data_IF_920393674726
#
_entry.id   IF_920393674726
#
_cell.length_a   1.000
_cell.length_b   1.000
_cell.length_c   1.000
_cell.angle_alpha   90.00
_cell.angle_beta   90.00
_cell.angle_gamma   90.00
#
_symmetry.space_group_name_H-M   'P 1'
#
loop_
_entity.id
_entity.type
_entity.pdbx_description
1 polymer ?
#
# COMPACT_ATOMS: atom_id res chain seq x y z
N UNK A 1 -29.72 25.57 -5.48
CA UNK A 1 -28.85 25.06 -5.29
C UNK A 1 -28.63 26.66 -4.26
N UNK A 2 -27.98 25.94 -3.24
CA UNK A 2 -27.42 27.03 -2.04
C UNK A 2 -26.20 27.05 -2.05
N UNK A 3 -25.65 28.06 -2.09
CA UNK A 3 -24.35 28.78 -2.64
C UNK A 3 -23.56 29.01 -0.84
N UNK A 4 -22.17 28.06 -0.83
CA UNK A 4 -21.57 28.02 0.23
C UNK A 4 -20.80 29.50 0.80
N UNK A 5 -21.31 29.82 1.75
CA UNK A 5 -20.96 31.24 2.83
C UNK A 5 -19.36 31.02 2.84
N UNK A 6 -18.54 31.71 2.85
CA UNK A 6 -16.84 31.66 3.01
C UNK A 6 -17.12 31.85 4.54
N UNK A 7 -16.25 31.76 5.39
CA UNK A 7 -16.42 32.17 6.51
C UNK A 7 -14.95 32.58 7.03
N UNK A 8 -14.74 33.61 7.71
CA UNK A 8 -13.28 33.74 8.26
C UNK A 8 -12.76 32.65 9.87
N UNK A 9 -12.22 32.19 9.52
CA UNK A 9 -11.99 30.98 10.51
C UNK A 9 -10.03 31.16 10.90
N UNK A 10 -9.92 30.88 12.18
CA UNK A 10 -9.10 31.00 13.04
C UNK A 10 -8.80 29.42 13.59
N UNK A 11 -7.13 29.00 13.64
CA UNK A 11 -7.22 27.84 14.02
C UNK A 11 -6.08 28.00 15.19
N UNK A 12 -6.69 27.28 16.48
CA UNK A 12 -6.41 27.57 17.80
C UNK A 12 -6.07 25.85 18.38
N UNK A 13 -5.24 25.86 19.15
CA UNK A 13 -4.65 24.83 20.18
C UNK A 13 -3.78 25.14 21.37
N UNK A 14 -5.47 24.99 22.09
CA UNK A 14 -4.97 25.57 23.74
C UNK A 14 -4.94 23.82 24.46
N UNK A 15 -4.31 23.78 25.46
CA UNK A 15 -4.36 22.71 26.36
C UNK A 15 -4.42 21.22 25.48
N UNK A 16 -3.73 20.90 24.76
CA UNK A 16 -3.91 19.98 23.80
C UNK A 16 -5.19 19.77 22.80
N UNK A 17 -6.27 20.82 22.95
CA UNK A 17 -7.07 20.43 22.40
C UNK A 17 -7.40 21.50 20.92
N UNK A 18 -7.74 20.86 19.86
CA UNK A 18 -7.32 21.96 18.60
C UNK A 18 -8.80 21.68 17.82
N UNK A 19 -8.67 23.08 18.12
CA UNK A 19 -10.03 23.45 17.55
C UNK A 19 -10.23 24.76 16.20
N UNK A 20 -11.32 24.88 15.66
CA UNK A 20 -11.00 25.72 14.47
C UNK A 20 -12.39 26.78 14.61
N UNK A 21 -11.98 27.96 15.03
CA UNK A 21 -13.38 28.81 15.67
C UNK A 21 -13.36 29.68 14.06
N UNK A 22 -14.40 29.81 13.91
CA UNK A 22 -15.07 30.03 12.77
C UNK A 22 -16.51 31.93 13.02
N UNK A 23 -15.97 32.77 12.57
CA UNK A 23 -16.49 33.83 12.48
C UNK A 23 -17.85 34.02 12.26
N UNK A 24 -19.01 33.68 12.72
CA UNK A 24 -20.86 33.40 11.76
C UNK A 24 -21.18 34.98 11.69
N UNK A 25 -20.47 36.14 12.69
CA UNK A 25 -21.27 37.42 12.75
C UNK A 25 -21.25 38.22 13.82
N UNK A 26 -20.35 39.44 13.50
CA UNK A 26 -20.77 40.31 15.23
C UNK A 26 -21.85 41.55 14.67
N UNK A 27 -23.12 41.21 15.14
CA UNK A 27 -23.92 40.29 16.03
C UNK A 27 -24.39 39.66 14.78
N UNK A 28 -24.52 38.75 15.00
CA UNK A 28 -25.30 37.56 13.89
C UNK A 28 -26.96 37.51 14.21
N UNK A 29 -27.45 38.09 12.88
CA UNK A 29 -28.64 38.67 13.14
C UNK A 29 -29.71 37.47 13.40
N UNK A 30 -30.60 37.77 13.91
CA UNK A 30 -32.13 37.13 13.92
C UNK A 30 -32.37 36.20 12.79
N UNK A 31 -32.88 34.87 12.58
CA UNK A 31 -33.36 34.15 11.05
C UNK A 31 -32.38 33.96 10.12
N UNK A 32 -30.47 34.31 11.19
CA UNK A 32 -29.78 34.25 9.98
C UNK A 32 -29.80 32.83 9.93
N UNK A 33 -29.54 32.21 8.96
CA UNK A 33 -28.65 30.53 8.14
C UNK A 33 -28.03 30.88 7.16
N UNK A 34 -27.23 29.77 7.88
CA UNK A 34 -25.57 29.67 6.64
C UNK A 34 -25.29 28.69 6.42
N UNK A 35 -24.83 28.41 5.37
CA UNK A 35 -24.41 26.84 4.58
C UNK A 35 -22.94 27.01 4.63
N UNK A 36 -21.76 26.63 5.47
CA UNK A 36 -20.68 26.67 4.91
C UNK A 36 -19.94 25.43 5.18
N UNK A 37 -18.47 25.22 4.42
CA UNK A 37 -17.85 23.95 3.98
C UNK A 37 -16.48 23.84 4.92
N UNK A 38 -16.17 23.43 5.93
CA UNK A 38 -15.33 23.20 6.31
C UNK A 38 -14.64 22.03 5.87
N UNK A 39 -13.03 21.97 5.26
CA UNK A 39 -12.63 21.06 4.30
C UNK A 39 -11.12 20.85 4.79
N UNK A 40 -11.06 19.97 5.94
CA UNK A 40 -10.28 19.18 6.86
C UNK A 40 -9.17 17.81 5.78
N UNK A 41 -7.64 18.19 6.44
CA UNK A 41 -6.88 16.70 6.26
C UNK A 41 -6.30 16.59 7.44
N UNK A 42 -6.90 14.72 7.64
CA UNK A 42 -6.41 14.24 9.18
C UNK A 42 -5.09 13.52 8.22
N UNK A 43 -4.44 14.03 8.95
CA UNK A 43 -3.08 13.24 8.47
C UNK A 43 -2.70 12.16 9.85
N UNK A 44 -2.08 11.26 9.33
CA UNK A 44 -1.49 9.88 10.37
C UNK A 44 -2.65 9.50 10.88
N UNK A 45 -3.54 8.61 10.76
CA UNK A 45 -4.66 7.94 11.41
C UNK A 45 -3.86 6.73 12.35
N UNK A 46 -3.56 6.75 13.34
CA UNK A 46 -3.30 5.46 14.19
C UNK A 46 -4.15 4.65 14.06
N UNK A 47 -3.90 3.33 14.06
CA UNK A 47 -4.74 1.89 13.84
C UNK A 47 -5.64 2.11 15.13
N UNK A 48 -5.87 3.03 16.14
CA UNK A 48 -6.36 2.78 17.67
C UNK A 48 -8.13 2.99 17.39
N UNK A 49 -8.36 3.56 16.52
CA UNK A 49 -9.65 4.28 16.39
C UNK A 49 -10.26 3.74 14.94
N UNK A 50 -11.74 3.20 15.08
CA UNK A 50 -12.13 2.98 13.51
C UNK A 50 -13.13 3.83 13.34
N UNK A 51 -13.45 5.47 13.63
CA UNK A 51 -14.05 6.60 13.81
C UNK A 51 -12.96 7.57 14.20
N UNK A 52 -12.97 9.07 13.35
CA UNK A 52 -12.86 10.16 13.92
C UNK A 52 -13.94 10.96 14.24
N UNK A 53 -13.96 11.65 15.04
CA UNK A 53 -15.24 12.63 15.83
C UNK A 53 -15.12 13.85 15.95
N UNK A 54 -15.53 14.76 15.38
CA UNK A 54 -15.63 16.20 15.14
C UNK A 54 -16.76 16.45 16.45
N UNK A 55 -16.55 17.71 16.50
CA UNK A 55 -17.36 18.18 17.50
C UNK A 55 -17.53 19.78 17.52
N UNK A 56 -18.78 19.68 17.31
CA UNK A 56 -19.57 21.18 16.82
C UNK A 56 -20.46 21.95 17.79
N UNK A 57 -19.91 23.25 17.97
CA UNK A 57 -20.56 24.05 18.81
C UNK A 57 -20.74 25.47 18.55
N UNK A 58 -21.66 26.39 18.85
CA UNK A 58 -22.23 27.64 18.22
C UNK A 58 -22.04 27.86 19.15
N UNK A 59 -21.06 29.77 19.40
CA UNK A 59 -20.79 30.36 20.62
C UNK A 59 -20.89 31.98 20.71
N UNK A 60 -21.60 32.11 21.71
CA UNK A 60 -21.82 34.11 21.67
C UNK A 60 -21.16 34.37 22.97
N UNK A 61 -21.04 36.06 22.46
CA UNK A 61 -20.97 36.54 24.06
C UNK A 61 -22.11 36.96 24.48
N UNK A 62 -23.55 36.55 24.61
CA UNK A 62 -24.31 36.96 24.83
C UNK A 62 -24.51 36.26 26.64
N UNK A 63 -25.40 37.16 27.25
CA UNK A 63 -25.06 36.36 28.89
C UNK A 63 -26.64 35.50 28.92
N UNK A 64 -27.50 35.49 28.06
CA UNK A 64 -28.12 34.51 27.77
C UNK A 64 -28.29 33.16 26.87
N UNK A 65 -28.62 32.27 26.85
CA UNK A 65 -28.33 31.41 25.81
C UNK A 65 -27.18 31.40 24.80
N UNK A 66 -25.92 31.60 25.59
CA UNK A 66 -24.84 32.26 25.00
C UNK A 66 -24.50 30.86 23.42
N UNK A 67 -24.90 29.48 24.00
CA UNK A 67 -24.20 28.60 23.24
C UNK A 67 -25.41 27.46 23.08
N UNK A 68 -25.35 26.79 21.45
CA UNK A 68 -26.05 25.59 21.35
C UNK A 68 -25.49 24.50 22.42
N UNK A 69 -26.31 23.95 21.71
CA UNK A 69 -25.84 22.30 21.95
C UNK A 69 -25.12 21.54 20.84
N UNK A 70 -24.27 20.72 21.61
CA UNK A 70 -23.24 20.23 20.78
C UNK A 70 -23.64 19.21 20.18
N UNK A 71 -23.08 19.00 18.79
CA UNK A 71 -23.36 18.35 17.83
C UNK A 71 -22.19 17.26 17.29
N UNK A 72 -22.51 16.09 17.60
CA UNK A 72 -21.10 15.09 17.30
C UNK A 72 -21.13 14.17 15.96
N UNK A 73 -20.24 14.70 14.91
CA UNK A 73 -20.39 14.14 13.53
C UNK A 73 -18.83 12.84 13.84
N UNK A 74 -19.29 11.69 13.49
CA UNK A 74 -18.64 10.60 12.99
C UNK A 74 -18.19 10.32 11.52
N UNK A 75 -16.99 9.68 11.69
CA UNK A 75 -16.24 9.81 9.99
C UNK A 75 -15.98 8.59 10.53
N UNK A 76 -16.18 7.59 9.62
CA UNK A 76 -15.94 5.88 9.73
C UNK A 76 -14.77 5.68 9.17
N UNK A 77 -13.75 5.46 9.67
CA UNK A 77 -11.93 5.43 9.18
C UNK A 77 -12.27 3.95 8.32
N UNK A 78 -11.76 3.70 6.84
CA UNK A 78 -11.58 2.69 6.22
C UNK A 78 -10.30 2.08 5.99
N UNK A 79 -10.00 0.55 6.22
CA UNK A 79 -8.75 0.62 5.60
C UNK A 79 -9.25 0.17 4.02
N UNK A 80 -7.33 0.56 3.62
CA UNK A 80 -7.50 0.44 1.98
C UNK A 80 -6.06 -0.23 2.21
N UNK A 81 -6.10 -1.36 1.62
CA UNK A 81 -4.74 -2.49 1.61
C UNK A 81 -4.82 -2.66 -0.01
N UNK A 82 -3.67 -2.26 -1.21
CA UNK A 82 -3.77 -2.74 -2.25
C UNK A 82 -2.91 -3.82 -2.61
N UNK A 83 -2.85 -4.44 -2.69
CA UNK A 83 -1.78 -5.77 -2.30
C UNK A 83 -1.73 -6.68 -3.69
N UNK A 84 -0.04 -6.33 -4.51
CA UNK A 84 -0.14 -7.26 -5.96
C UNK A 84 0.81 -8.33 -5.03
N UNK A 85 0.48 -9.35 -6.13
CA UNK A 85 1.80 -10.24 -6.43
C UNK A 85 1.84 -10.29 -7.95
N UNK A 86 3.76 -10.04 -7.85
CA UNK A 86 3.97 -10.03 -9.19
C UNK A 86 4.91 -11.19 -9.47
N UNK A 87 5.27 -12.12 -10.39
CA UNK A 87 5.82 -13.06 -10.63
C UNK A 87 6.29 -13.29 -12.28
N UNK A 88 7.64 -13.71 -11.97
CA UNK A 88 8.17 -13.91 -13.05
C UNK A 88 9.42 -15.36 -13.09
N UNK A 89 9.31 -15.87 -14.65
CA UNK A 89 10.46 -16.96 -14.48
C UNK A 89 11.59 -16.70 -15.52
N UNK A 90 12.68 -17.14 -14.88
CA UNK A 90 13.92 -16.81 -15.86
C UNK A 90 15.07 -18.58 -15.97
N UNK A 91 14.78 -19.24 -17.44
CA UNK A 91 14.30 -17.89 -18.50
C UNK A 91 12.65 -18.64 -18.67
N UNK A 92 11.76 -17.94 -18.98
CA UNK A 92 10.02 -18.22 -19.30
C UNK A 92 10.08 -19.12 -19.94
N UNK A 93 10.66 -19.58 -21.01
CA UNK A 93 10.87 -20.49 -21.78
C UNK A 93 12.31 -21.52 -21.68
N UNK A 94 11.56 -22.94 -22.18
CA UNK A 94 13.10 -24.12 -22.10
C UNK A 94 12.77 -24.33 -23.70
N UNK A 95 13.98 -24.22 -24.18
CA UNK A 95 13.69 -24.82 -25.73
C UNK A 95 14.60 -26.48 -25.68
N UNK A 96 14.24 -27.79 -25.74
CA UNK A 96 15.17 -28.87 -25.46
C UNK A 96 14.87 -29.15 -27.16
N UNK A 97 16.27 -30.13 -26.99
CA UNK A 97 16.93 -30.20 -25.81
C UNK A 97 18.15 -29.42 -25.67
N UNK A 98 18.39 -29.00 -24.48
CA UNK A 98 19.24 -28.08 -24.36
C UNK A 98 20.70 -28.05 -25.13
N UNK A 99 21.80 -27.47 -24.83
CA UNK A 99 22.42 -27.38 -25.66
C UNK A 99 24.03 -28.18 -24.69
N UNK A 100 24.48 -28.83 -25.52
CA UNK A 100 25.41 -29.61 -24.86
C UNK A 100 24.61 -30.54 -23.21
N UNK A 101 23.56 -30.81 -23.41
CA UNK A 101 23.41 -31.65 -22.73
C UNK A 101 23.93 -33.08 -23.17
N UNK A 102 24.57 -33.83 -22.04
CA UNK A 102 25.11 -35.22 -21.54
C UNK A 102 24.16 -35.65 -20.78
N UNK A 103 23.79 -37.04 -20.62
CA UNK A 103 23.45 -38.12 -19.75
C UNK A 103 24.11 -38.47 -18.39
N UNK A 104 24.19 -37.47 -17.36
CA UNK A 104 25.06 -38.00 -16.45
C UNK A 104 24.66 -39.18 -15.95
N UNK A 105 25.86 -39.97 -15.41
CA UNK A 105 25.86 -41.39 -14.83
C UNK A 105 25.60 -41.33 -13.11
N UNK A 106 25.73 -39.88 -12.89
CA UNK A 106 25.70 -39.82 -11.32
C UNK A 106 25.39 -38.20 -11.17
N UNK A 107 24.13 -38.18 -10.42
CA UNK A 107 24.11 -36.48 -10.06
C UNK A 107 24.40 -36.15 -9.37
N UNK A 108 25.57 -35.20 -9.18
CA UNK A 108 26.58 -34.14 -8.14
C UNK A 108 26.44 -32.49 -8.56
N UNK A 109 26.62 -32.54 -9.77
CA UNK A 109 26.27 -30.97 -9.46
C UNK A 109 24.76 -30.42 -10.68
N UNK A 110 24.81 -29.64 -10.26
CA UNK A 110 23.23 -28.63 -10.99
C UNK A 110 23.22 -29.11 -12.60
N UNK A 111 24.43 -28.61 -12.83
CA UNK A 111 23.86 -29.14 -14.55
C UNK A 111 24.18 -30.87 -15.31
N UNK A 112 24.20 -31.62 -14.06
CA UNK A 112 23.86 -33.06 -14.31
C UNK A 112 22.31 -33.23 -14.30
N UNK A 113 21.02 -31.85 -13.88
CA UNK A 113 20.09 -32.36 -13.82
C UNK A 113 19.01 -31.64 -14.59
N UNK A 114 19.63 -30.76 -15.01
CA UNK A 114 19.21 -29.29 -16.19
C UNK A 114 19.78 -28.35 -15.84
N UNK A 115 19.24 -27.65 -17.35
CA UNK A 115 19.22 -25.94 -16.83
C UNK A 115 18.81 -25.03 -15.98
N UNK A 116 19.33 -24.18 -15.32
CA UNK A 116 18.27 -23.44 -13.87
C UNK A 116 17.52 -22.54 -14.96
N UNK A 117 16.43 -22.44 -13.46
CA UNK A 117 15.13 -21.94 -13.67
C UNK A 117 14.66 -20.88 -12.48
N UNK A 118 14.93 -19.86 -12.32
CA UNK A 118 14.46 -19.00 -11.55
C UNK A 118 13.04 -18.08 -11.48
N UNK A 119 12.11 -18.65 -10.16
CA UNK A 119 11.02 -18.12 -9.82
C UNK A 119 11.16 -17.44 -8.99
N UNK A 120 10.87 -16.00 -10.06
CA UNK A 120 11.00 -14.89 -8.84
C UNK A 120 9.44 -14.18 -8.61
N UNK A 121 9.09 -14.41 -7.06
CA UNK A 121 7.69 -13.77 -6.90
C UNK A 121 7.88 -12.32 -6.18
N UNK A 122 7.05 -11.07 -6.19
CA UNK A 122 7.13 -9.96 -5.45
C UNK A 122 5.91 -9.56 -4.93
N UNK A 123 5.73 -9.65 -3.78
CA UNK A 123 4.19 -9.17 -2.81
C UNK A 123 4.44 -7.77 -2.85
N UNK A 124 3.90 -6.74 -2.89
CA UNK A 124 4.07 -5.48 -3.08
C UNK A 124 2.58 -4.65 -2.71
N UNK A 125 2.14 -4.43 -1.29
CA UNK A 125 0.94 -3.18 -1.16
C UNK A 125 1.40 -2.09 -1.47
N UNK A 126 0.72 -1.44 -2.41
CA UNK A 126 0.58 0.02 -2.74
C UNK A 126 -0.86 0.41 -2.29
N UNK A 127 -1.01 -0.27 -1.05
CA UNK A 127 -2.60 0.75 -0.46
C UNK A 127 -2.09 1.84 0.44
N UNK A 128 -2.99 2.49 0.90
CA UNK A 128 -2.01 3.69 1.83
C UNK A 128 -2.25 2.57 3.60
N UNK A 129 -2.53 1.94 3.77
CA UNK A 129 -3.29 1.09 5.34
C UNK A 129 -2.12 -0.18 5.04
N UNK A 130 -1.18 -0.28 5.82
CA UNK A 130 -0.32 -1.12 6.17
C UNK A 130 -1.03 -2.33 6.90
N UNK A 131 -0.06 -3.54 6.16
CA UNK A 131 -0.85 -4.76 6.53
C UNK A 131 0.12 -5.65 7.56
N UNK A 132 -0.54 -6.02 8.65
CA UNK A 132 0.10 -6.28 9.89
C UNK A 132 0.98 -8.20 9.57
N UNK A 133 0.07 -8.68 8.66
CA UNK A 133 0.80 -10.33 8.59
C UNK A 133 -0.40 -10.84 7.12
N UNK A 134 0.51 -11.18 6.12
CA UNK A 134 0.12 -12.03 5.57
C UNK A 134 1.16 -13.08 4.90
N UNK A 135 0.31 -14.12 4.23
CA UNK A 135 0.65 -15.36 3.94
C UNK A 135 0.65 -16.04 2.31
N UNK A 136 1.92 -16.20 1.67
CA UNK A 136 2.25 -16.04 0.04
C UNK A 136 2.30 -18.01 0.21
N UNK A 137 1.63 -18.84 -0.24
CA UNK A 137 1.51 -20.10 -0.74
C UNK A 137 1.98 -20.20 -1.77
N UNK A 138 3.21 -20.84 -2.25
CA UNK A 138 3.73 -21.34 -3.76
C UNK A 138 3.51 -22.40 -4.23
N UNK A 139 2.77 -22.96 -5.14
CA UNK A 139 2.99 -24.23 -5.41
C UNK A 139 4.08 -24.82 -7.21
N UNK A 140 4.99 -25.33 -5.95
CA UNK A 140 6.13 -26.26 -7.54
C UNK A 140 5.14 -27.14 -8.27
N UNK A 141 5.42 -27.30 -9.15
CA UNK A 141 5.06 -28.46 -10.21
C UNK A 141 6.53 -29.35 -9.93
N UNK A 142 6.68 -30.21 -9.01
CA UNK A 142 8.03 -31.14 -8.64
C UNK A 142 7.53 -32.14 -9.90
N UNK A 143 6.74 -32.71 -9.89
CA UNK A 143 6.56 -33.93 -10.47
C UNK A 143 5.24 -33.98 -11.89
N UNK A 144 5.42 -34.95 -13.18
CA UNK A 144 4.29 -35.12 -13.93
C UNK A 144 4.28 -36.16 -14.44
N UNK A 145 3.16 -37.08 -14.16
CA UNK A 145 2.97 -38.13 -14.90
C UNK A 145 3.85 -39.11 -14.44
N UNK A 146 4.62 -39.13 -12.99
CA UNK A 146 5.60 -40.35 -12.37
C UNK A 146 6.99 -39.59 -12.80
N UNK A 147 6.95 -38.42 -13.93
CA UNK A 147 8.54 -38.51 -13.99
C UNK A 147 8.48 -36.89 -13.22
N UNK A 148 10.06 -36.64 -12.93
CA UNK A 148 10.53 -35.33 -12.35
C UNK A 148 10.47 -34.21 -13.17
N UNK A 149 9.82 -33.00 -12.94
CA UNK A 149 9.68 -31.76 -13.39
C UNK A 149 11.09 -30.72 -13.85
N UNK A 150 10.60 -30.48 -11.98
CA UNK A 150 11.34 -29.33 -11.63
C UNK A 150 12.21 -30.02 -10.22
N UNK A 151 13.34 -29.91 -9.72
CA UNK A 151 14.11 -30.15 -8.83
C UNK A 151 14.58 -28.93 -7.82
N UNK A 152 13.73 -28.28 -6.76
CA UNK A 152 13.74 -27.45 -5.67
C UNK A 152 15.24 -27.13 -5.22
N UNK A 153 15.74 -26.02 -5.71
CA UNK A 153 17.36 -26.28 -5.09
C UNK A 153 16.95 -25.76 -3.86
N UNK A 154 16.73 -24.20 -3.79
CA UNK A 154 16.81 -23.47 -2.66
C UNK A 154 16.07 -22.58 -3.03
N UNK A 155 15.40 -21.33 -1.80
CA UNK A 155 14.20 -20.11 -1.68
C UNK A 155 15.44 -19.50 -1.33
N UNK A 156 15.47 -18.00 -1.76
CA UNK A 156 16.33 -16.91 -1.70
C UNK A 156 15.32 -15.67 -1.21
N UNK A 157 15.27 -15.14 0.05
CA UNK A 157 14.27 -14.49 0.49
C UNK A 157 14.38 -12.67 0.16
N UNK A 158 14.05 -12.00 0.28
CA UNK A 158 14.35 -10.45 0.59
C UNK A 158 13.10 -9.59 0.94
N UNK A 159 13.54 -9.08 2.44
CA UNK A 159 12.15 -8.49 2.78
C UNK A 159 12.08 -9.58 4.27
N UNK A 160 11.05 -8.74 5.22
CA UNK A 160 10.46 -9.24 6.60
C UNK A 160 9.61 -10.52 6.07
N UNK A 161 10.34 -11.19 5.15
CA UNK A 161 9.25 -12.30 5.50
C UNK A 161 10.29 -14.23 5.65
N UNK A 162 9.29 -14.68 6.42
CA UNK A 162 9.70 -16.53 6.55
C UNK A 162 9.43 -16.97 5.64
N UNK A 163 10.21 -18.29 5.15
CA UNK A 163 9.77 -19.24 4.11
C UNK A 163 9.74 -20.42 5.06
N UNK A 164 8.98 -21.78 5.06
CA UNK A 164 8.94 -22.75 5.22
C UNK A 164 8.48 -23.79 3.55
N UNK A 165 8.54 -24.54 3.80
CA UNK A 165 8.83 -25.79 2.80
C UNK A 165 7.84 -27.02 3.18
N UNK A 166 7.13 -27.66 2.39
CA UNK A 166 6.52 -29.08 3.15
C UNK A 166 7.81 -30.23 2.29
N UNK A 167 8.73 -29.36 1.13
CA UNK A 167 9.50 -30.38 0.53
C UNK A 167 10.83 -30.10 1.19
N UNK A 168 11.55 -31.20 1.45
CA UNK A 168 13.09 -31.20 1.62
C UNK A 168 13.82 -30.49 0.40
N UNK A 169 13.96 -29.12 0.61
CA UNK A 169 14.96 -28.69 -0.62
C UNK A 169 16.36 -29.46 -0.69
N UNK A 170 16.79 -29.14 -2.14
CA UNK A 170 18.14 -29.86 -2.47
C UNK A 170 18.17 -31.58 -1.72
N UNK A 171 16.87 -32.18 -1.77
CA UNK A 171 17.23 -33.51 -1.51
C UNK A 171 18.34 -34.48 -1.74
N UNK A 172 19.21 -34.65 -3.34
CA UNK A 172 20.21 -34.85 -3.87
C UNK A 172 21.65 -34.38 -3.27
N UNK A 173 21.43 -33.43 -2.52
CA UNK A 173 22.81 -32.27 -2.25
C UNK A 173 23.68 -32.12 -3.21
N UNK A 174 23.34 -31.93 -4.02
CA UNK A 174 24.00 -31.26 -5.55
C UNK A 174 24.77 -29.98 -4.86
N UNK A 175 26.03 -30.31 -5.26
CA UNK A 175 26.97 -29.13 -5.01
C UNK A 175 26.73 -27.55 -6.22
N UNK A 176 26.23 -26.94 -5.02
CA UNK A 176 25.54 -25.66 -5.48
C UNK A 176 26.61 -24.59 -6.37
N UNK A 177 26.51 -23.90 -7.29
CA UNK A 177 27.50 -23.19 -8.03
C UNK A 177 27.57 -22.07 -7.29
N UNK A 178 28.71 -21.00 -7.05
CA UNK A 178 28.95 -20.12 -6.46
C UNK A 178 28.14 -19.33 -7.48
N UNK A 179 27.01 -17.83 -7.02
CA UNK A 179 26.32 -17.21 -7.59
C UNK A 179 27.39 -16.20 -8.41
N UNK A 180 26.97 -16.43 -10.35
CA UNK A 180 27.82 -15.42 -11.10
C UNK A 180 27.43 -14.12 -10.47
N UNK A 181 28.80 -13.54 -9.67
CA UNK A 181 28.08 -12.01 -9.62
C UNK A 181 28.46 -11.55 -10.88
N UNK A 182 26.95 -10.95 -11.45
CA UNK A 182 26.75 -9.90 -12.40
C UNK A 182 26.96 -8.45 -11.37
N UNK A 183 27.78 -7.64 -11.74
CA UNK A 183 28.30 -6.60 -10.83
C UNK A 183 27.74 -5.59 -10.87
N UNK A 184 27.08 -5.14 -10.52
CA UNK A 184 25.82 -3.43 -10.64
C UNK A 184 26.92 -2.86 -10.69
N UNK A 185 26.50 -1.99 -12.25
CA UNK A 185 27.11 -0.39 -11.88
C UNK A 185 27.43 0.16 -11.32
N UNK A 186 28.03 0.99 -10.42
CA UNK A 186 28.48 1.30 -9.36
C UNK A 186 27.78 2.68 -8.96
N UNK A 187 27.02 2.79 -7.85
CA UNK A 187 26.48 3.50 -7.20
C UNK A 187 27.50 4.97 -7.18
N UNK A 188 26.86 6.13 -8.26
CA UNK A 188 27.41 7.41 -8.40
C UNK A 188 26.63 7.68 -6.65
N UNK A 189 27.22 8.49 -5.64
CA UNK A 189 26.26 9.15 -4.61
C UNK A 189 25.53 10.07 -5.03
N UNK A 190 24.52 9.61 -4.41
CA UNK A 190 23.09 10.25 -3.64
C UNK A 190 22.30 10.20 -2.38
N UNK A 191 22.44 11.35 -1.51
CA UNK A 191 21.99 11.28 -0.53
C UNK A 191 20.23 10.62 -0.23
N UNK A 192 20.15 10.73 0.47
CA UNK A 192 18.43 9.86 0.46
C UNK A 192 17.86 11.66 1.06
N UNK A 193 17.58 12.22 0.39
CA UNK A 193 16.50 13.43 0.31
C UNK A 193 15.28 13.14 0.43
N UNK A 194 14.87 12.52 1.82
CA UNK A 194 12.85 12.41 1.94
C UNK A 194 12.48 13.60 0.56
N UNK A 195 11.82 13.72 -0.37
CA UNK A 195 11.17 14.33 -0.92
C UNK A 195 9.66 13.84 -0.45
N UNK A 196 9.30 14.22 0.24
CA UNK A 196 7.96 14.26 0.02
C UNK A 196 7.06 14.91 -0.76
N UNK A 197 6.54 14.35 -2.21
CA UNK A 197 6.15 14.68 -3.22
C UNK A 197 4.67 14.88 -3.02
N UNK A 198 3.97 15.76 -2.81
CA UNK A 198 2.56 15.65 -2.88
C UNK A 198 2.09 15.24 -4.66
N UNK A 199 1.35 14.36 -4.84
CA UNK A 199 0.42 14.11 -5.73
C UNK A 199 -1.12 14.79 -6.02
N UNK A 200 -0.83 15.45 -7.27
CA UNK A 200 -1.99 16.23 -7.38
C UNK A 200 -2.87 15.06 -8.22
N UNK A 201 -3.89 14.84 -8.05
CA UNK A 201 -4.60 13.64 -8.46
C UNK A 201 -4.98 14.42 -9.77
N UNK A 202 -5.00 13.23 -10.99
CA UNK A 202 -5.14 14.02 -12.51
C UNK A 202 -6.91 13.99 -12.97
N UNK A 203 -7.73 15.09 -12.76
CA UNK A 203 -8.60 15.23 -13.01
C UNK A 203 -9.05 14.86 -14.06
N UNK A 204 -9.87 13.81 -14.46
CA UNK A 204 -10.40 13.23 -15.90
C UNK A 204 -11.03 14.16 -16.56
N UNK A 205 -10.74 14.62 -17.48
CA UNK A 205 -11.40 15.51 -18.65
C UNK A 205 -12.83 14.94 -18.62
N UNK A 206 -13.77 14.06 -18.20
CA UNK A 206 -14.99 13.45 -18.35
C UNK A 206 -15.60 13.44 -17.68
N UNK A 207 -15.21 13.95 -16.72
CA UNK A 207 -16.18 14.30 -15.60
C UNK A 207 -17.51 15.70 -15.87
N UNK A 208 -16.81 16.68 -16.60
CA UNK A 208 -17.24 18.16 -16.99
C UNK A 208 -18.93 17.86 -18.27
N UNK A 209 -19.39 16.21 -18.02
CA UNK A 209 -20.64 15.87 -19.00
C UNK A 209 -21.94 15.33 -17.71
N UNK A 210 -22.08 15.48 -16.84
CA UNK A 210 -23.06 14.59 -15.47
C UNK A 210 -24.30 15.70 -15.01
N UNK A 211 -24.36 16.94 -16.29
CA UNK A 211 -25.62 17.51 -16.08
C UNK A 211 -26.94 17.59 -16.75
N UNK A 212 -27.17 16.84 -17.28
CA UNK A 212 -28.81 16.42 -17.96
C UNK A 212 -29.70 16.11 -17.21
N UNK A 213 -31.10 17.22 -17.32
CA UNK A 213 -32.12 16.87 -16.26
C UNK A 213 -32.90 15.97 -17.58
N UNK A 214 -33.32 14.96 -16.30
CA UNK A 214 -34.83 14.59 -16.26
C UNK A 214 -35.53 14.52 -14.46
#
# INVERSE_FOLDING_TARGET
MQSLTQLTCSYEAENQTRSLVCDLGNPMKSGTSLWAGLRFTVPRLKDTHNTVQFELQIRSKNENKSQSDDELFHLEVAVVADVILQGVSRPDKLLFPPPNWRMSHSLQEEQDVGPEIQHVYELVNNGPSMISQSVLELRCPLKSQGHDLLYPLEVITQGPLDCSSNHTLNALKLKLQPPTTEQPPSPLTASPEHHVQRREVYRDPLDEQGNLVR
#
